data_IF_576774426441
#
_entry.id   IF_576774426441
#
_cell.length_a   1.000
_cell.length_b   1.000
_cell.length_c   1.000
_cell.angle_alpha   90.00
_cell.angle_beta   90.00
_cell.angle_gamma   90.00
#
_symmetry.space_group_name_H-M   'P 1'
#
loop_
_entity.id
_entity.type
_entity.pdbx_description
1 polymer ?
#
# COMPACT_ATOMS: atom_id res chain seq x y z
N UNK A 1 -7.07 -29.21 8.87
CA UNK A 1 -7.91 -28.53 9.72
C UNK A 1 -8.58 -27.50 8.83
N UNK A 2 -10.23 -27.56 9.35
CA UNK A 2 -11.22 -26.81 8.71
C UNK A 2 -10.61 -25.16 8.86
N UNK A 3 -10.24 -24.35 7.65
CA UNK A 3 -10.29 -23.12 8.54
C UNK A 3 -11.38 -22.27 8.29
N UNK A 4 -11.81 -22.02 9.91
CA UNK A 4 -13.20 -21.74 10.41
C UNK A 4 -12.74 -20.03 11.11
N UNK A 5 -13.47 -19.24 9.84
CA UNK A 5 -13.65 -17.57 10.47
C UNK A 5 -14.68 -17.82 11.15
N UNK A 6 -13.94 -17.20 12.78
CA UNK A 6 -14.99 -16.75 14.00
C UNK A 6 -15.38 -15.25 14.11
N UNK A 7 -14.79 -14.17 13.58
CA UNK A 7 -15.16 -13.23 14.14
C UNK A 7 -14.56 -12.44 12.51
N UNK A 8 -14.94 -11.16 12.52
CA UNK A 8 -14.76 -10.69 11.40
C UNK A 8 -13.67 -10.13 11.56
N UNK A 9 -13.07 -9.91 12.03
CA UNK A 9 -11.35 -9.21 12.23
C UNK A 9 -10.28 -10.44 12.37
N UNK A 10 -10.98 -11.50 11.59
CA UNK A 10 -10.37 -12.81 11.14
C UNK A 10 -9.53 -12.86 9.53
N UNK A 11 -10.38 -11.57 8.94
CA UNK A 11 -10.61 -11.55 7.51
C UNK A 11 -9.38 -10.84 7.60
N UNK A 12 -8.43 -10.76 6.55
CA UNK A 12 -6.99 -10.16 5.57
C UNK A 12 -7.84 -8.48 5.05
N UNK A 13 -8.78 -8.79 4.40
CA UNK A 13 -9.21 -7.37 3.54
C UNK A 13 -10.80 -8.06 3.72
N UNK A 14 -11.57 -6.48 3.67
CA UNK A 14 -13.08 -6.24 3.34
C UNK A 14 -12.85 -5.10 2.50
N UNK A 15 -13.69 -5.13 1.47
CA UNK A 15 -14.09 -3.85 0.61
C UNK A 15 -15.27 -3.69 0.44
N UNK A 16 -15.87 -2.62 -0.20
CA UNK A 16 -17.29 -2.31 -0.59
C UNK A 16 -17.22 -1.49 -2.13
N UNK A 17 -17.95 -2.02 -2.49
CA UNK A 17 -17.87 -0.79 -3.84
C UNK A 17 -19.72 -0.58 -4.32
N UNK A 18 -19.81 0.18 -5.71
CA UNK A 18 -21.18 0.10 -5.88
C UNK A 18 -21.00 -0.60 -7.51
N UNK A 19 -20.73 -1.83 -7.46
CA UNK A 19 -20.37 -2.89 -8.59
C UNK A 19 -21.71 -4.00 -8.23
N UNK A 20 -22.04 -4.15 -7.15
CA UNK A 20 -23.19 -5.13 -6.92
C UNK A 20 -24.43 -4.71 -8.11
N UNK A 21 -24.88 -6.14 -8.49
CA UNK A 21 -26.17 -6.05 -9.23
C UNK A 21 -27.47 -6.64 -8.26
N UNK A 22 -28.43 -6.08 -8.20
CA UNK A 22 -29.19 -6.87 -6.75
C UNK A 22 -30.07 -7.48 -8.24
N UNK A 23 -31.34 -8.44 -7.98
CA UNK A 23 -32.05 -8.89 -8.61
C UNK A 23 -33.04 -8.64 -9.47
N UNK A 24 -33.47 -7.34 -9.79
CA UNK A 24 -33.76 -6.29 -10.98
C UNK A 24 -32.64 -5.63 -11.58
N UNK A 25 -31.75 -5.35 -11.19
CA UNK A 25 -30.59 -5.30 -12.27
C UNK A 25 -30.28 -3.64 -11.65
N UNK A 26 -30.56 -3.40 -10.56
CA UNK A 26 -30.37 -2.19 -9.74
C UNK A 26 -29.27 -2.19 -9.32
N UNK A 27 -28.24 -1.23 -8.91
CA UNK A 27 -26.72 -1.03 -8.57
C UNK A 27 -27.34 -1.31 -7.47
N UNK A 28 -26.75 -1.94 -6.21
CA UNK A 28 -26.64 -2.09 -4.93
C UNK A 28 -25.04 -2.22 -4.77
N UNK A 29 -24.73 -2.26 -3.03
CA UNK A 29 -23.67 -2.07 -2.86
C UNK A 29 -23.09 -4.07 -2.77
N UNK A 30 -21.88 -3.71 -3.41
CA UNK A 30 -21.07 -5.28 -3.26
C UNK A 30 -19.96 -4.94 -1.86
N UNK A 31 -20.07 -6.26 -1.13
CA UNK A 31 -19.26 -6.29 -0.34
C UNK A 31 -18.33 -7.47 -0.72
N UNK A 32 -17.26 -7.50 -0.46
CA UNK A 32 -15.78 -8.13 -0.81
C UNK A 32 -14.95 -8.43 0.16
N UNK A 33 -14.28 -9.61 0.09
CA UNK A 33 -13.83 -10.02 1.67
C UNK A 33 -13.06 -11.11 1.32
N UNK A 34 -11.80 -11.05 1.98
CA UNK A 34 -10.89 -12.63 1.73
C UNK A 34 -10.22 -12.30 3.13
N UNK A 35 -9.69 -13.86 3.09
CA UNK A 35 -9.01 -14.34 4.14
C UNK A 35 -7.82 -15.40 3.74
N UNK A 36 -6.49 -15.30 5.06
CA UNK A 36 -5.31 -16.25 4.60
C UNK A 36 -5.27 -17.22 5.93
N UNK A 37 -5.18 -18.36 5.63
CA UNK A 37 -5.25 -19.65 6.31
C UNK A 37 -3.80 -19.68 7.40
N UNK A 38 -3.69 -20.62 7.92
CA UNK A 38 -1.95 -20.71 8.96
C UNK A 38 -1.36 -21.46 7.68
N UNK A 39 -2.17 -22.19 6.88
CA UNK A 39 -0.75 -22.63 5.93
C UNK A 39 -0.81 -21.85 4.42
N UNK A 40 -0.85 -20.88 4.41
CA UNK A 40 -1.17 -19.76 3.49
C UNK A 40 -2.06 -19.63 2.64
N UNK A 41 -3.32 -20.40 2.66
CA UNK A 41 -3.81 -20.50 1.46
C UNK A 41 -5.43 -19.53 1.40
N UNK A 42 -5.22 -18.66 0.08
CA UNK A 42 -6.22 -17.63 0.20
C UNK A 42 -7.21 -18.13 0.01
N UNK A 43 -8.00 -17.16 0.27
CA UNK A 43 -9.55 -17.23 0.72
C UNK A 43 -10.58 -16.16 0.00
N UNK A 44 -11.31 -16.18 -0.60
CA UNK A 44 -12.04 -15.07 -1.52
C UNK A 44 -13.51 -15.06 -1.48
N UNK A 45 -14.47 -14.15 -0.83
CA UNK A 45 -15.98 -14.17 -0.72
C UNK A 45 -16.77 -12.84 -1.31
N UNK A 46 -17.78 -12.80 -1.81
CA UNK A 46 -18.40 -11.58 -2.30
C UNK A 46 -20.01 -11.62 -1.71
N UNK A 47 -20.07 -10.60 -1.67
CA UNK A 47 -21.93 -10.71 -1.82
C UNK A 47 -21.92 -9.44 -1.63
N UNK A 48 -23.27 -9.28 -2.81
CA UNK A 48 -23.74 -7.96 -3.40
C UNK A 48 -25.25 -8.26 -2.60
N UNK A 49 -25.40 -6.32 -2.81
CA UNK A 49 -26.86 -6.34 -1.37
C UNK A 49 -26.70 -5.98 -0.08
N UNK A 50 -25.41 -6.10 0.18
CA UNK A 50 -25.00 -5.79 1.60
C UNK A 50 -23.92 -5.06 1.75
N UNK A 51 -24.18 -4.19 3.10
CA UNK A 51 -22.83 -3.04 3.59
C UNK A 51 -22.01 -4.00 4.31
N UNK A 52 -21.18 -3.61 4.27
CA UNK A 52 -20.02 -4.21 5.19
C UNK A 52 -20.52 -3.78 6.83
N UNK A 53 -21.25 -2.89 7.22
CA UNK A 53 -21.48 -2.71 8.27
C UNK A 53 -22.71 -3.58 8.83
N UNK A 54 -23.28 -4.20 8.08
CA UNK A 54 -24.09 -5.33 7.67
C UNK A 54 -23.37 -6.61 7.67
N UNK A 55 -22.29 -7.01 7.57
CA UNK A 55 -21.84 -8.18 7.22
C UNK A 55 -21.57 -8.98 8.69
N UNK A 56 -22.14 -10.40 8.44
CA UNK A 56 -21.82 -11.29 9.52
C UNK A 56 -20.58 -12.34 9.26
N UNK A 57 -20.90 -13.11 10.57
CA UNK A 57 -19.77 -14.11 10.28
C UNK A 57 -20.25 -15.35 9.69
N UNK A 58 -21.23 -15.51 9.35
CA UNK A 58 -21.85 -16.20 9.00
C UNK A 58 -22.20 -16.19 7.73
N UNK A 59 -22.11 -15.16 7.13
CA UNK A 59 -22.40 -14.77 5.73
C UNK A 59 -21.04 -14.79 5.31
N UNK A 60 -19.94 -14.75 5.95
CA UNK A 60 -18.63 -15.06 5.15
C UNK A 60 -18.17 -15.96 5.03
N UNK A 61 -19.08 -16.47 6.29
CA UNK A 61 -18.52 -18.69 6.58
C UNK A 61 -19.35 -19.00 5.20
N UNK A 62 -20.67 -18.51 4.98
CA UNK A 62 -21.19 -19.06 3.62
C UNK A 62 -20.58 -18.16 2.29
N UNK A 63 -19.92 -17.36 1.99
CA UNK A 63 -19.48 -17.42 0.38
C UNK A 63 -18.06 -17.29 0.49
N UNK A 64 -17.47 -17.40 1.85
CA UNK A 64 -15.71 -17.73 1.38
C UNK A 64 -15.76 -18.68 0.90
N UNK A 65 -14.69 -18.82 -0.41
CA UNK A 65 -14.38 -20.06 -0.78
C UNK A 65 -12.98 -20.14 -1.05
N UNK A 66 -11.97 -21.23 -1.04
CA UNK A 66 -10.90 -20.97 -1.51
C UNK A 66 -10.56 -20.42 -3.31
N UNK A 67 -9.54 -19.65 -2.98
CA UNK A 67 -9.21 -19.31 -4.34
C UNK A 67 -8.00 -20.55 -5.08
N UNK A 68 -7.87 -20.85 -6.10
CA UNK A 68 -7.46 -22.00 -6.58
C UNK A 68 -6.14 -21.14 -6.96
N UNK A 69 -5.00 -22.03 -6.89
CA UNK A 69 -3.52 -21.44 -7.29
C UNK A 69 -3.77 -21.21 -8.50
N UNK A 70 -4.35 -21.62 -9.58
CA UNK A 70 -4.07 -21.17 -10.99
C UNK A 70 -4.98 -19.70 -10.99
N UNK A 71 -5.34 -19.10 -10.35
CA UNK A 71 -6.23 -17.62 -9.97
C UNK A 71 -4.99 -16.83 -9.14
N UNK A 72 -4.34 -17.71 -8.17
CA UNK A 72 -3.57 -16.45 -8.14
C UNK A 72 -1.91 -16.57 -8.18
N UNK A 73 -1.67 -17.53 -8.84
CA UNK A 73 -0.53 -18.14 -10.14
C UNK A 73 -1.09 -18.03 -11.23
N UNK A 74 -1.18 -17.24 -12.30
CA UNK A 74 -1.39 -17.30 -13.38
C UNK A 74 -1.05 -18.16 -14.02
N UNK A 75 -1.39 -18.95 -14.93
CA UNK A 75 -0.96 -19.91 -15.95
C UNK A 75 -0.25 -19.36 -16.77
N UNK A 76 1.77 -19.74 -16.62
CA UNK A 76 2.44 -18.72 -17.47
C UNK A 76 1.81 -18.97 -19.21
N UNK A 77 1.71 -17.93 -20.24
CA UNK A 77 2.23 -17.88 -21.32
C UNK A 77 2.76 -19.82 -22.29
N UNK A 78 2.15 -20.36 -23.11
CA UNK A 78 2.82 -21.43 -23.59
C UNK A 78 3.99 -21.24 -24.19
N UNK A 79 3.82 -20.08 -25.11
CA UNK A 79 4.46 -19.75 -26.30
C UNK A 79 5.47 -18.54 -25.99
N UNK A 80 6.01 -18.04 -24.46
CA UNK A 80 7.01 -17.20 -24.42
C UNK A 80 8.09 -17.94 -23.56
N UNK A 81 9.14 -17.83 -23.92
CA UNK A 81 10.52 -18.68 -23.31
C UNK A 81 10.61 -17.80 -21.32
N UNK A 82 9.94 -18.49 -21.06
CA UNK A 82 9.58 -17.50 -19.38
C UNK A 82 10.60 -18.37 -18.84
N UNK A 83 11.78 -17.81 -18.63
CA UNK A 83 13.32 -18.28 -17.47
C UNK A 83 12.27 -18.50 -16.15
N UNK A 84 12.02 -20.16 -15.55
CA UNK A 84 12.04 -19.63 -14.38
C UNK A 84 13.05 -18.96 -13.25
N UNK A 85 12.62 -18.20 -12.73
CA UNK A 85 13.47 -17.41 -11.47
C UNK A 85 14.43 -18.55 -10.96
N UNK A 86 15.76 -18.59 -10.75
CA UNK A 86 16.80 -19.90 -10.81
C UNK A 86 16.37 -20.09 -9.22
N UNK A 87 16.19 -21.52 -8.72
CA UNK A 87 16.11 -21.76 -7.52
C UNK A 87 16.88 -21.03 -6.64
N UNK A 88 18.13 -20.93 -7.03
CA UNK A 88 19.22 -19.89 -6.19
C UNK A 88 18.66 -18.52 -6.92
N UNK A 89 17.96 -17.43 -5.77
CA UNK A 89 17.61 -16.12 -5.63
C UNK A 89 18.09 -15.32 -4.57
N UNK A 90 19.70 -16.03 -4.47
CA UNK A 90 20.74 -15.51 -3.65
C UNK A 90 21.21 -14.06 -4.61
N UNK A 91 21.09 -13.64 -5.70
CA UNK A 91 21.49 -12.68 -6.44
C UNK A 91 19.67 -11.65 -6.56
N UNK A 92 18.98 -11.90 -6.08
CA UNK A 92 17.56 -11.02 -6.11
C UNK A 92 17.17 -10.47 -4.78
N UNK A 93 16.87 -9.42 -4.05
CA UNK A 93 16.65 -9.64 -3.45
C UNK A 93 15.21 -8.30 -3.35
N UNK A 94 13.97 -8.74 -3.24
CA UNK A 94 12.58 -8.10 -2.42
C UNK A 94 12.94 -8.03 -0.98
N UNK A 95 12.59 -6.84 -0.47
CA UNK A 95 12.56 -6.55 0.45
C UNK A 95 14.49 -6.03 1.06
N UNK A 96 14.64 -4.74 1.36
CA UNK A 96 15.70 -3.42 1.94
C UNK A 96 17.12 -4.68 1.34
N UNK A 97 17.86 -4.26 0.23
CA UNK A 97 19.56 -4.59 0.56
C UNK A 97 20.30 -4.19 1.28
N UNK A 98 20.71 -4.89 2.46
CA UNK A 98 21.78 -4.25 3.19
C UNK A 98 23.09 -3.99 2.65
N UNK A 99 23.28 -3.81 1.31
CA UNK A 99 24.29 -3.53 0.78
C UNK A 99 24.54 -2.10 0.56
N UNK A 100 22.87 -1.31 -0.03
CA UNK A 100 22.65 -0.13 0.00
C UNK A 100 23.18 0.55 0.92
N UNK A 101 23.03 0.24 2.18
CA UNK A 101 23.56 1.02 3.14
C UNK A 101 24.94 1.19 3.87
N UNK A 102 25.46 -0.35 3.15
CA UNK A 102 27.37 -0.53 3.33
C UNK A 102 28.30 0.64 2.83
N UNK A 103 28.06 1.71 3.29
CA UNK A 103 29.77 3.03 2.73
C UNK A 103 28.95 3.75 2.08
N UNK A 104 27.53 4.05 2.16
CA UNK A 104 26.90 5.35 1.48
C UNK A 104 25.81 6.14 2.26
N UNK A 105 25.73 7.68 2.16
CA UNK A 105 25.00 8.60 2.93
C UNK A 105 23.58 7.92 2.24
N UNK A 106 22.21 7.83 2.28
CA UNK A 106 21.22 7.81 1.70
C UNK A 106 20.83 9.35 1.10
N UNK A 107 20.96 8.99 -0.15
CA UNK A 107 20.91 10.37 -0.83
C UNK A 107 19.21 10.92 -0.71
N UNK A 108 19.09 11.67 0.50
CA UNK A 108 17.52 12.26 0.63
C UNK A 108 17.15 12.92 -0.70
N UNK A 109 17.83 14.03 -1.19
CA UNK A 109 17.53 14.79 -2.26
C UNK A 109 17.02 13.85 -3.41
N UNK A 110 17.90 12.32 -3.63
CA UNK A 110 17.46 11.37 -4.87
C UNK A 110 16.11 11.05 -4.71
N UNK A 111 15.94 10.43 -4.05
CA UNK A 111 14.75 9.47 -3.46
C UNK A 111 13.66 10.93 -3.53
N UNK A 112 13.84 11.88 -2.81
CA UNK A 112 12.56 12.76 -2.98
C UNK A 112 12.23 13.32 -4.74
N UNK A 113 13.33 13.65 -4.93
CA UNK A 113 13.48 14.45 -6.69
C UNK A 113 13.02 12.99 -7.18
N UNK A 114 13.42 11.79 -7.53
CA UNK A 114 13.07 10.57 -8.22
C UNK A 114 11.36 9.91 -7.70
N UNK A 115 11.12 10.81 -6.63
CA UNK A 115 9.55 10.39 -6.09
C UNK A 115 8.34 11.82 -7.05
N UNK A 116 9.44 12.66 -6.88
CA UNK A 116 8.12 13.83 -7.77
C UNK A 116 7.78 13.85 -8.72
N UNK A 117 9.03 13.11 -9.67
CA UNK A 117 9.45 12.98 -11.04
C UNK A 117 8.21 11.81 -11.30
N UNK A 118 8.32 11.08 -10.64
CA UNK A 118 7.21 9.68 -10.68
C UNK A 118 6.23 10.32 -10.23
N UNK A 119 5.39 10.84 -9.57
CA UNK A 119 4.25 11.61 -9.46
C UNK A 119 3.75 12.55 -10.26
N UNK A 120 4.75 13.32 -10.79
CA UNK A 120 4.64 14.63 -11.85
C UNK A 120 3.83 13.54 -12.99
N UNK A 121 4.66 12.55 -13.70
CA UNK A 121 4.11 11.74 -14.41
C UNK A 121 3.22 11.36 -14.53
N UNK A 122 2.78 10.64 -13.33
CA UNK A 122 1.30 10.16 -13.31
C UNK A 122 0.34 10.88 -13.12
N UNK A 123 0.48 12.44 -12.53
CA UNK A 123 -0.62 13.28 -12.47
C UNK A 123 -0.79 14.08 -13.79
N UNK A 124 0.35 13.94 -14.60
CA UNK A 124 0.08 14.32 -16.10
C UNK A 124 -0.77 13.29 -17.10
N UNK A 125 -0.68 12.37 -16.58
CA UNK A 125 -1.66 11.26 -17.08
C UNK A 125 -3.69 11.22 -16.63
N UNK A 126 -3.61 12.50 -15.39
CA UNK A 126 -4.57 12.56 -14.82
C UNK A 126 -4.81 11.55 -13.77
N UNK A 127 -4.42 10.64 -13.21
CA UNK A 127 -4.13 10.00 -12.25
C UNK A 127 -3.38 10.37 -10.90
N UNK A 128 -3.80 9.65 -9.75
CA UNK A 128 -3.34 10.26 -8.55
C UNK A 128 -3.21 8.51 -7.67
N UNK A 129 -1.65 8.73 -7.23
CA UNK A 129 -1.06 7.19 -6.26
C UNK A 129 -2.27 6.96 -5.50
N UNK A 130 -2.77 8.02 -4.27
CA UNK A 130 -3.29 7.89 -3.36
C UNK A 130 -2.65 7.09 -1.72
N UNK A 131 -1.95 6.71 -2.16
CA UNK A 131 -0.78 5.80 -1.27
C UNK A 131 0.15 5.98 -1.22
N UNK A 132 0.65 7.13 -1.34
CA UNK A 132 2.61 7.55 -1.42
C UNK A 132 2.92 7.26 0.36
N UNK A 133 4.25 6.20 0.50
CA UNK A 133 4.39 6.13 1.65
C UNK A 133 5.78 4.94 1.53
N UNK A 134 6.23 5.05 2.42
CA UNK A 134 8.20 4.29 2.32
C UNK A 134 7.73 2.79 2.12
N UNK A 135 6.74 2.18 2.58
CA UNK A 135 6.12 0.70 1.93
C UNK A 135 5.64 0.39 0.79
N UNK A 136 5.13 1.59 -0.30
CA UNK A 136 5.49 1.56 -1.77
C UNK A 136 6.23 2.55 -2.42
N UNK A 137 7.52 2.45 -1.68
CA UNK A 137 8.85 2.90 -2.56
C UNK A 137 10.19 1.90 -2.33
N UNK A 138 10.32 1.16 -3.60
CA UNK A 138 11.27 0.46 -3.54
C UNK A 138 12.74 1.22 -3.91
N UNK A 139 14.08 0.72 -3.37
CA UNK A 139 15.24 1.13 -4.08
C UNK A 139 16.21 0.61 -5.22
N UNK A 140 16.24 0.93 -6.10
CA UNK A 140 17.17 0.30 -7.39
C UNK A 140 18.55 0.46 -7.20
N UNK A 141 19.07 -0.64 -7.96
CA UNK A 141 20.64 -0.96 -7.34
C UNK A 141 21.50 0.39 -7.63
N UNK A 142 20.86 1.40 -8.71
CA UNK A 142 21.78 2.51 -8.21
C UNK A 142 21.34 3.75 -6.78
N UNK A 143 20.20 3.43 -6.29
CA UNK A 143 19.60 4.04 -5.54
C UNK A 143 18.65 4.49 -6.04
N UNK A 144 17.98 4.65 -7.16
CA UNK A 144 16.81 5.27 -7.63
C UNK A 144 15.71 4.54 -6.74
N UNK A 145 14.76 5.73 -6.83
CA UNK A 145 13.29 5.54 -6.11
C UNK A 145 12.74 4.58 -6.98
N UNK A 146 11.92 3.61 -6.83
CA UNK A 146 10.86 3.32 -7.69
C UNK A 146 9.31 3.18 -6.85
N UNK A 147 8.76 4.21 -7.24
CA UNK A 147 6.97 3.74 -6.66
C UNK A 147 6.50 2.55 -6.94
N UNK A 148 5.69 2.16 -6.05
CA UNK A 148 5.02 0.68 -6.40
C UNK A 148 4.13 0.53 -5.62
N UNK A 149 2.55 -0.48 -6.03
CA UNK A 149 1.73 -0.30 -5.16
C UNK A 149 0.13 0.46 -5.89
N UNK A 150 0.29 0.41 -7.02
CA UNK A 150 -0.83 1.16 -7.83
C UNK A 150 -2.23 0.78 -7.42
N UNK A 151 -2.78 0.08 -6.55
CA UNK A 151 -3.48 -0.65 -6.04
C UNK A 151 -5.04 0.18 -5.17
N UNK A 152 -4.56 1.64 -4.71
CA UNK A 152 -5.13 2.62 -4.80
C UNK A 152 -5.15 3.85 -5.76
N UNK A 153 -3.89 3.40 -7.12
CA UNK A 153 -4.10 4.47 -8.11
C UNK A 153 -5.53 4.79 -8.54
N UNK A 154 -6.21 6.24 -8.92
CA UNK A 154 -7.28 6.25 -9.76
C UNK A 154 -7.23 7.62 -10.75
N UNK A 155 -8.36 7.72 -11.23
CA UNK A 155 -8.52 9.10 -11.94
C UNK A 155 -8.70 9.81 -10.76
N UNK A 156 -8.37 11.23 -11.32
CA UNK A 156 -8.72 12.82 -10.57
C UNK A 156 -10.00 12.68 -10.17
N UNK A 157 -10.40 12.98 -9.04
CA UNK A 157 -12.35 13.12 -8.43
C UNK A 157 -12.62 11.82 -8.72
N UNK A 158 -12.15 10.37 -8.80
CA UNK A 158 -13.09 9.32 -8.37
C UNK A 158 -12.64 9.06 -7.21
N UNK A 159 -13.79 8.24 -6.66
CA UNK A 159 -14.09 7.81 -5.02
C UNK A 159 -13.17 7.00 -4.42
N UNK A 160 -12.62 6.99 -3.63
CA UNK A 160 -11.54 6.24 -2.92
C UNK A 160 -11.96 5.45 -2.21
N UNK A 161 -11.76 3.91 -1.84
CA UNK A 161 -12.56 3.02 -1.12
C UNK A 161 -11.68 3.11 0.06
N UNK A 162 -10.30 3.75 0.47
CA UNK A 162 -9.49 3.95 1.38
C UNK A 162 -8.96 5.28 1.39
N UNK A 163 -8.73 6.27 2.66
CA UNK A 163 -8.15 7.40 2.52
C UNK A 163 -6.24 7.12 2.42
N UNK A 164 -6.18 6.13 1.92
CA UNK A 164 -4.51 5.56 1.95
C UNK A 164 -3.90 5.17 3.12
N UNK A 165 -3.02 4.81 4.00
CA UNK A 165 -2.03 4.57 4.47
C UNK A 165 -2.20 5.05 6.08
N UNK A 166 -2.93 5.01 6.98
CA UNK A 166 -3.08 5.48 8.30
C UNK A 166 -1.34 6.39 8.64
N UNK A 167 -1.42 7.36 8.72
CA UNK A 167 -0.25 8.24 9.08
C UNK A 167 0.70 8.65 7.98
N UNK A 168 0.56 8.14 6.82
CA UNK A 168 0.73 8.68 5.77
C UNK A 168 -0.43 9.52 4.43
N UNK A 169 -1.91 9.44 4.98
CA UNK A 169 -2.47 10.13 4.71
C UNK A 169 -2.99 11.42 5.02
N UNK A 170 -4.09 12.24 4.23
CA UNK A 170 -4.65 13.44 4.32
C UNK A 170 -6.05 12.95 5.44
N UNK A 171 -6.59 13.57 6.79
CA UNK A 171 -7.61 13.70 7.27
C UNK A 171 -8.54 13.36 6.25
N UNK A 172 -9.46 11.83 7.06
CA UNK A 172 -10.60 11.17 6.27
C UNK A 172 -11.79 11.69 5.49
N UNK A 173 -11.98 13.05 5.81
CA UNK A 173 -12.75 14.07 5.71
C UNK A 173 -12.74 14.85 4.17
N UNK A 174 -10.88 14.86 4.07
CA UNK A 174 -10.21 15.31 3.21
C UNK A 174 -9.83 14.47 1.85
N UNK A 175 -9.85 13.14 2.16
CA UNK A 175 -9.26 12.35 0.98
C UNK A 175 -10.29 11.03 0.78
N UNK A 176 -11.28 11.72 0.32
CA UNK A 176 -12.62 10.55 0.00
C UNK A 176 -12.76 10.52 -1.79
N UNK A 177 -12.40 11.33 -2.47
CA UNK A 177 -11.90 11.16 -3.49
C UNK A 177 -10.22 11.46 -4.31
N UNK A 178 -9.98 10.72 -5.15
CA UNK A 178 -8.61 10.71 -5.59
C UNK A 178 -8.09 12.09 -6.18
N UNK A 179 -6.77 12.86 -5.53
CA UNK A 179 -6.51 14.10 -5.90
C UNK A 179 -4.95 13.95 -5.57
N UNK A 180 -4.55 14.66 -6.13
CA UNK A 180 -3.10 14.85 -6.20
C UNK A 180 -2.38 15.40 -5.06
N UNK A 181 -3.40 16.21 -4.16
CA UNK A 181 -3.22 16.82 -2.76
C UNK A 181 -2.55 15.44 -2.24
N UNK A 182 -3.81 14.46 -2.37
CA UNK A 182 -3.09 13.00 -1.14
C UNK A 182 -1.82 12.87 -1.61
N UNK A 183 -0.70 12.78 -3.04
CA UNK A 183 -0.12 12.14 -3.17
C UNK A 183 0.87 13.18 -2.30
N UNK A 184 0.58 14.43 -2.84
CA UNK A 184 1.75 15.61 -2.49
C UNK A 184 1.92 15.66 -1.11
N UNK A 185 0.43 15.28 -0.27
CA UNK A 185 0.95 15.36 1.32
C UNK A 185 1.86 14.04 1.73
N UNK A 186 1.32 12.81 0.76
CA UNK A 186 2.65 11.89 1.66
C UNK A 186 3.62 11.81 1.41
N UNK A 187 4.28 12.22 -0.11
CA UNK A 187 5.62 12.98 -0.07
C UNK A 187 6.29 13.79 0.35
N UNK A 188 5.17 15.06 0.89
CA UNK A 188 5.79 15.98 1.76
C UNK A 188 5.80 15.02 3.42
N UNK A 189 5.50 14.00 4.05
CA UNK A 189 5.99 12.97 5.30
C UNK A 189 7.06 12.64 4.76
N UNK A 190 7.70 12.15 3.83
CA UNK A 190 8.59 11.25 3.00
C UNK A 190 9.98 12.02 3.30
N UNK A 191 10.47 13.41 3.57
CA UNK A 191 11.35 14.17 4.04
C UNK A 191 11.31 14.21 5.48
N UNK A 192 10.45 14.06 6.57
CA UNK A 192 10.91 14.11 7.76
C UNK A 192 11.17 12.40 8.01
N UNK A 193 10.51 11.91 7.70
CA UNK A 193 10.68 10.28 7.74
C UNK A 193 12.19 9.82 7.35
N UNK A 194 13.01 10.20 6.19
CA UNK A 194 13.93 10.10 5.59
C UNK A 194 15.26 10.50 6.50
N UNK A 195 14.77 11.82 7.31
CA UNK A 195 15.89 12.78 8.02
C UNK A 195 16.18 11.64 9.24
N UNK A 196 15.05 10.76 10.00
CA UNK A 196 15.08 10.43 11.45
C UNK A 196 15.87 8.78 10.89
N UNK A 197 15.39 8.50 9.41
CA UNK A 197 16.48 7.02 8.98
C UNK A 197 17.55 7.36 8.39
N UNK A 198 17.95 8.41 8.11
CA UNK A 198 19.33 9.14 8.13
C UNK A 198 20.08 9.45 9.63
N UNK A 199 19.77 9.51 10.33
CA UNK A 199 20.23 9.52 12.02
C UNK A 199 20.43 8.27 12.41
N UNK A 200 19.59 7.66 12.22
CA UNK A 200 19.63 6.31 12.91
C UNK A 200 20.78 5.85 12.12
N UNK A 201 20.99 5.92 10.68
CA UNK A 201 21.87 4.76 9.89
C UNK A 201 23.04 5.05 10.57
N UNK A 202 23.34 6.71 10.45
CA UNK A 202 24.72 7.28 10.58
C UNK A 202 25.11 7.21 12.52
N UNK A 203 24.21 7.15 13.01
CA UNK A 203 24.98 6.29 14.63
C UNK A 203 25.04 5.27 14.51
N UNK A 204 24.16 4.25 13.57
CA UNK A 204 24.68 2.70 13.66
C UNK A 204 26.09 2.31 13.01
N UNK A 205 26.40 3.37 12.18
CA UNK A 205 27.89 2.93 11.44
C UNK A 205 28.94 3.49 12.89
N UNK A 206 28.31 4.54 13.25
CA UNK A 206 29.56 4.97 14.75
C UNK A 206 29.50 3.53 15.73
N UNK A 207 28.73 2.96 15.83
CA UNK A 207 28.29 2.28 16.91
C UNK A 207 28.62 0.45 16.67
N UNK A 208 28.54 0.39 15.20
CA UNK A 208 29.24 -1.07 14.73
C UNK A 208 28.27 -1.81 14.37
N UNK A 209 27.06 -1.41 15.11
CA UNK A 209 26.00 -2.40 14.78
C UNK A 209 25.21 -2.64 13.41
N UNK A 210 25.00 -3.32 12.64
CA UNK A 210 24.35 -3.34 11.17
C UNK A 210 22.65 -3.34 11.96
N UNK A 211 22.45 -1.88 11.55
CA UNK A 211 21.21 -1.56 11.53
C UNK A 211 20.23 -2.24 10.31
N UNK A 212 19.07 -2.33 10.24
CA UNK A 212 18.04 -3.00 9.49
C UNK A 212 16.92 -2.49 9.66
N UNK A 213 15.86 -2.26 8.30
CA UNK A 213 14.60 -1.16 8.50
C UNK A 213 14.01 -2.35 8.26
N UNK A 214 13.05 -2.88 8.96
CA UNK A 214 11.83 -4.30 9.07
C UNK A 214 10.51 -3.23 8.65
N UNK A 215 9.83 -4.01 8.01
CA UNK A 215 8.51 -3.42 7.63
C UNK A 215 7.57 -2.78 8.87
N UNK A 216 8.04 -3.48 9.67
CA UNK A 216 7.35 -3.10 11.42
C UNK A 216 7.66 -1.89 11.83
N UNK A 217 9.29 -1.44 11.24
CA UNK A 217 9.66 0.01 11.99
C UNK A 217 9.44 0.88 11.52
N UNK A 218 8.80 0.90 10.31
CA UNK A 218 8.35 2.24 9.77
C UNK A 218 6.51 2.59 10.44
N UNK A 219 7.27 3.59 11.64
CA UNK A 219 6.52 4.02 12.41
C UNK A 219 5.09 4.55 11.68
N UNK A 220 3.72 4.23 12.22
CA UNK A 220 2.38 5.23 12.09
C UNK A 220 3.29 6.83 12.41
N UNK A 221 2.94 7.58 11.23
CA UNK A 221 3.69 8.59 11.41
C UNK A 221 2.41 8.86 12.65
N UNK A 222 3.02 9.48 13.69
CA UNK A 222 1.67 9.78 14.87
C UNK A 222 1.33 11.49 14.43
N UNK A 223 0.09 11.47 14.27
CA UNK A 223 -0.76 12.70 14.07
C UNK A 223 -0.46 13.63 14.99
N UNK A 224 0.44 14.62 15.33
CA UNK A 224 0.30 15.69 15.87
C UNK A 224 -1.00 16.24 15.72
N UNK A 225 -2.28 16.21 16.03
CA UNK A 225 -3.10 17.10 16.17
C UNK A 225 -2.79 18.57 15.78
N UNK A 226 -2.49 19.17 14.64
CA UNK A 226 -2.29 20.48 14.50
C UNK A 226 -3.74 20.88 15.60
N UNK A 227 -3.70 21.47 16.87
CA UNK A 227 -3.75 22.22 17.66
C UNK A 227 -4.83 23.24 16.69
N UNK A 228 -5.98 23.42 16.90
CA UNK A 228 -6.61 24.50 16.26
C UNK A 228 -6.08 25.58 16.60
N UNK A 229 -5.95 26.14 15.58
CA UNK A 229 -5.59 27.89 15.60
C UNK A 229 -4.13 28.23 14.60
N UNK A 230 -5.02 29.64 13.94
CA UNK A 230 -4.17 30.05 13.53
C UNK A 230 -3.66 30.23 11.79
N UNK A 231 -4.38 31.03 10.94
CA UNK A 231 -4.28 31.05 9.66
C UNK A 231 -3.20 31.40 8.86
N UNK A 232 -2.53 30.82 7.54
CA UNK A 232 -1.99 30.83 6.68
C UNK A 232 -2.27 32.54 5.88
N UNK A 233 -2.09 33.01 5.83
CA UNK A 233 -2.15 35.00 5.20
C UNK A 233 -0.62 34.15 4.28
N UNK A 234 -0.77 34.27 3.32
CA UNK A 234 0.69 33.99 2.39
C UNK A 234 1.41 35.00 1.90
N UNK A 235 2.48 34.34 1.21
CA UNK A 235 3.39 34.82 0.74
C UNK A 235 3.67 34.71 -0.58
N UNK A 236 3.16 36.13 -1.22
CA UNK A 236 4.30 36.22 -2.73
C UNK A 236 5.54 36.21 -2.61
#
# INVERSE_FOLDING_TARGET
MSFEITKISDLCSICQDDRGTGANGERVPRTAFAAIDAEENAYFGEKSGISIRELTVEMVQEHLRPLPDEEIYPLLPQDENLTVAPYDITNFHVKTRPDLFKGGAIDKDRILSGLSAALDHLHALGLAHNDVNPANVMLAHGGEPVLIDFGSCEPFGERLLSAGTPGWCRAREQAFASDKANDEYGLGLMGPWLDGVVEEVEGSVETGVDWRLELEDVPPLEVKECGGGGGWAGCG
#
